data_IF_668936204294
#
_entry.id   IF_668936204294
#
_cell.length_a   1.000
_cell.length_b   1.000
_cell.length_c   1.000
_cell.angle_alpha   90.00
_cell.angle_beta   90.00
_cell.angle_gamma   90.00
#
_symmetry.space_group_name_H-M   'P 1'
#
loop_
_entity.id
_entity.type
_entity.pdbx_description
1 polymer ?
#
# COMPACT_ATOMS: atom_id res chain seq x y z
N UNK A 1 2.83 -21.76 7.42
CA UNK A 1 1.72 -21.04 6.82
C UNK A 1 0.26 -21.02 6.62
N UNK A 2 -0.18 -20.02 6.50
CA UNK A 2 -1.90 -19.88 5.91
C UNK A 2 -1.79 -19.77 4.91
N UNK A 3 -2.79 -19.81 3.79
CA UNK A 3 -2.55 -20.11 2.68
C UNK A 3 -4.59 -20.01 2.25
N UNK A 4 -4.64 -19.25 1.23
CA UNK A 4 -6.22 -18.70 0.60
C UNK A 4 -5.84 -19.70 -0.46
N UNK A 5 -6.82 -20.20 -0.64
CA UNK A 5 -7.67 -21.03 -2.21
C UNK A 5 -8.81 -19.99 -2.62
N UNK A 6 -7.82 -19.77 -4.18
CA UNK A 6 -9.08 -19.10 -5.00
C UNK A 6 -9.64 -19.11 -5.79
N UNK A 7 -11.21 -18.66 -5.52
CA UNK A 7 -12.35 -19.21 -6.36
C UNK A 7 -12.38 -19.54 -8.00
N UNK A 8 -11.49 -18.34 -8.21
CA UNK A 8 -11.08 -18.29 -10.10
C UNK A 8 -9.43 -19.18 -10.31
N UNK A 9 -9.63 -20.20 -11.22
CA UNK A 9 -8.63 -20.45 -11.44
C UNK A 9 -8.03 -19.30 -12.36
N UNK A 10 -6.55 -19.46 -12.78
CA UNK A 10 -5.66 -18.57 -13.49
C UNK A 10 -5.75 -18.38 -14.84
N UNK A 11 -5.24 -17.94 -15.41
CA UNK A 11 -5.68 -17.81 -17.10
C UNK A 11 -5.13 -19.27 -18.09
N UNK A 12 -4.51 -19.91 -17.07
CA UNK A 12 -4.43 -21.65 -17.64
C UNK A 12 -4.89 -22.70 -17.24
N UNK A 13 -6.54 -22.10 -16.18
CA UNK A 13 -7.03 -23.01 -15.98
C UNK A 13 -6.45 -23.83 -14.57
N UNK A 14 -5.42 -23.17 -14.06
CA UNK A 14 -4.89 -23.91 -12.98
C UNK A 14 -5.73 -23.31 -11.32
N UNK A 15 -6.00 -23.98 -10.32
CA UNK A 15 -5.74 -23.42 -9.12
C UNK A 15 -4.98 -22.53 -8.02
N UNK A 16 -5.31 -21.25 -7.97
CA UNK A 16 -4.44 -20.38 -7.34
C UNK A 16 -4.00 -20.87 -5.75
N UNK A 17 -3.61 -20.90 -5.22
CA UNK A 17 -3.22 -21.08 -3.61
C UNK A 17 -2.21 -20.01 -3.47
N UNK A 18 -2.37 -19.14 -2.66
CA UNK A 18 -1.00 -17.84 -1.94
C UNK A 18 -1.35 -18.08 -0.48
N UNK A 19 -0.01 -18.00 -0.23
CA UNK A 19 0.30 -17.96 1.52
C UNK A 19 -0.53 -16.53 1.70
N UNK A 20 -1.37 -16.59 2.69
CA UNK A 20 -1.91 -14.94 3.24
C UNK A 20 -1.18 -14.17 3.17
N UNK A 21 0.11 -14.35 3.85
CA UNK A 21 1.37 -13.22 3.94
C UNK A 21 1.90 -13.58 2.68
N UNK A 22 2.25 -11.95 1.94
CA UNK A 22 2.86 -11.83 0.55
C UNK A 22 4.44 -10.80 0.94
N UNK A 23 5.43 -10.89 0.04
CA UNK A 23 6.23 -10.07 -0.04
C UNK A 23 6.16 -9.14 -1.26
N UNK A 24 6.87 -7.91 -0.36
CA UNK A 24 6.60 -6.96 -0.62
C UNK A 24 7.67 -6.21 -1.31
N UNK A 25 8.31 -6.23 -2.59
CA UNK A 25 9.59 -6.12 -2.63
C UNK A 25 10.13 -4.55 -2.98
N UNK A 26 8.95 -3.11 -2.10
CA UNK A 26 8.98 -1.80 -2.78
C UNK A 26 9.85 -1.52 -1.40
N UNK A 27 10.87 -2.05 -0.42
CA UNK A 27 11.47 -2.03 0.91
C UNK A 27 12.28 -2.98 1.36
N UNK A 28 13.26 -2.98 0.12
CA UNK A 28 14.17 -3.75 0.19
C UNK A 28 15.36 -3.21 1.05
N UNK A 29 16.23 -3.78 2.14
CA UNK A 29 17.28 -3.17 3.29
C UNK A 29 18.28 -3.00 1.70
N UNK A 30 18.83 -1.11 2.28
CA UNK A 30 19.17 -0.62 1.12
C UNK A 30 21.38 -0.47 1.56
N UNK A 31 22.00 -0.27 1.22
CA UNK A 31 22.99 0.31 1.20
C UNK A 31 22.88 2.02 1.80
N UNK A 32 24.12 2.34 2.01
CA UNK A 32 24.05 3.83 2.73
C UNK A 32 24.18 4.89 1.54
N UNK A 33 24.24 4.30 -0.08
CA UNK A 33 24.16 5.27 -0.87
C UNK A 33 22.98 5.06 -1.59
N UNK A 34 21.72 4.01 -1.25
CA UNK A 34 20.51 4.37 -1.21
C UNK A 34 20.43 2.88 -2.49
N UNK A 35 21.34 2.15 -2.86
CA UNK A 35 21.42 1.09 -3.70
C UNK A 35 20.41 -0.34 -2.67
N UNK A 36 20.14 -1.94 -3.16
CA UNK A 36 19.64 -2.48 -2.38
C UNK A 36 20.82 -3.54 -2.19
N UNK A 37 20.83 -3.48 -0.82
CA UNK A 37 22.00 -4.32 -0.20
C UNK A 37 21.21 -6.09 -0.36
N UNK A 38 21.81 -6.52 -1.71
CA UNK A 38 21.39 -7.09 -2.43
C UNK A 38 21.48 -9.27 -1.57
N UNK A 39 23.02 -8.97 -0.96
CA UNK A 39 22.90 -9.88 -0.52
C UNK A 39 21.72 -10.18 1.20
N UNK A 40 21.72 -8.89 1.67
CA UNK A 40 20.60 -8.86 2.95
C UNK A 40 19.05 -9.54 1.96
N UNK A 41 18.49 -8.48 1.12
CA UNK A 41 17.46 -8.72 0.79
C UNK A 41 17.19 -10.19 0.31
N UNK A 42 18.23 -11.09 -0.30
CA UNK A 42 18.36 -12.20 -0.94
C UNK A 42 18.07 -13.05 -0.24
N UNK A 43 18.46 -12.97 1.15
CA UNK A 43 18.29 -13.73 2.32
C UNK A 43 17.30 -13.73 2.87
N UNK A 44 16.74 -12.30 3.10
CA UNK A 44 15.52 -12.66 3.58
C UNK A 44 14.20 -12.80 2.77
N UNK A 45 14.26 -12.86 1.18
CA UNK A 45 13.35 -13.66 0.00
C UNK A 45 13.77 -14.91 0.21
N UNK A 46 15.25 -15.39 -0.09
CA UNK A 46 14.75 -16.94 0.55
C UNK A 46 14.73 -17.54 1.85
N UNK A 47 14.83 -16.55 2.95
CA UNK A 47 14.40 -16.86 4.25
C UNK A 47 12.32 -17.16 4.48
N UNK A 48 12.14 -15.92 3.37
CA UNK A 48 10.52 -15.88 3.29
C UNK A 48 10.10 -17.33 2.65
N UNK A 49 10.64 -17.44 1.62
CA UNK A 49 10.42 -18.50 0.89
C UNK A 49 10.22 -20.20 1.08
N UNK A 50 11.38 -20.02 2.11
CA UNK A 50 11.67 -21.54 3.05
C UNK A 50 10.98 -21.52 3.98
N UNK A 51 10.24 -20.25 4.81
CA UNK A 51 8.93 -20.57 5.51
C UNK A 51 7.87 -20.85 5.16
N UNK A 52 7.40 -20.98 3.48
CA UNK A 52 5.90 -20.97 3.04
C UNK A 52 5.38 -19.87 2.46
N UNK A 53 6.27 -18.50 2.30
CA UNK A 53 5.60 -17.47 1.29
C UNK A 53 5.88 -17.89 0.13
N UNK A 54 4.86 -17.64 -0.52
CA UNK A 54 5.02 -17.87 -2.08
C UNK A 54 4.48 -17.15 -2.68
N UNK A 55 4.05 -15.37 -2.59
CA UNK A 55 3.97 -14.69 -3.05
C UNK A 55 4.70 -13.51 -3.14
N UNK A 56 5.19 -13.54 -4.45
CA UNK A 56 5.85 -12.10 -4.23
C UNK A 56 5.72 -11.32 -5.13
N UNK A 57 5.81 -9.27 -4.55
CA UNK A 57 5.14 -8.51 -5.28
C UNK A 57 6.15 -7.22 -5.40
N UNK A 58 5.98 -7.35 -6.87
CA UNK A 58 7.43 -6.25 -7.23
C UNK A 58 6.70 -5.42 -8.01
N UNK A 59 7.75 -4.17 -8.61
CA UNK A 59 7.10 -3.45 -9.89
C UNK A 59 7.81 -2.44 -10.82
N UNK A 60 7.73 -1.96 -11.57
CA UNK A 60 8.88 -1.36 -12.90
C UNK A 60 9.63 -0.38 -12.43
N UNK A 61 8.88 0.82 -11.22
CA UNK A 61 9.96 1.49 -10.71
C UNK A 61 10.40 1.45 -9.53
N UNK A 62 9.78 0.30 -8.49
CA UNK A 62 10.48 0.23 -7.20
C UNK A 62 12.37 0.36 -7.31
N UNK A 63 13.06 0.66 -6.53
CA UNK A 63 13.98 1.19 -6.27
C UNK A 63 14.54 1.82 -7.21
N UNK A 64 14.31 2.57 -8.06
CA UNK A 64 14.39 3.03 -9.16
C UNK A 64 14.98 2.36 -10.57
N UNK A 65 13.79 1.59 -10.53
CA UNK A 65 13.67 0.23 -11.61
C UNK A 65 14.58 -1.18 -11.38
N UNK A 66 15.48 -0.72 -10.13
CA UNK A 66 16.24 -1.92 -9.55
C UNK A 66 15.84 -3.41 -9.10
N UNK A 67 14.27 -3.05 -8.68
CA UNK A 67 14.00 -4.21 -8.07
C UNK A 67 13.65 -5.41 -9.15
N UNK A 68 13.18 -5.13 -10.50
CA UNK A 68 12.52 -6.14 -11.15
C UNK A 68 13.77 -7.03 -11.61
N UNK A 69 15.14 -6.42 -11.90
CA UNK A 69 16.25 -7.37 -12.46
C UNK A 69 16.77 -7.69 -10.85
N UNK A 70 16.94 -7.42 -9.55
CA UNK A 70 16.89 -8.06 -8.51
C UNK A 70 16.42 -9.24 -8.14
N UNK A 71 14.77 -9.14 -7.94
CA UNK A 71 13.96 -9.96 -8.15
C UNK A 71 14.76 -11.54 -8.98
N UNK A 72 14.40 -11.02 -10.20
CA UNK A 72 14.81 -11.89 -11.30
C UNK A 72 15.69 -12.96 -11.31
N UNK A 73 16.91 -12.25 -10.59
CA UNK A 73 18.30 -12.94 -10.07
C UNK A 73 18.27 -14.45 -8.97
N UNK A 74 17.46 -13.78 -8.27
CA UNK A 74 16.74 -14.12 -6.71
C UNK A 74 16.43 -15.41 -7.53
N UNK A 75 14.93 -15.00 -8.06
CA UNK A 75 13.70 -16.16 -8.74
C UNK A 75 14.20 -17.10 -9.48
N UNK A 76 15.08 -17.05 -10.25
CA UNK A 76 15.85 -17.80 -11.07
C UNK A 76 16.49 -18.77 -10.64
N UNK A 77 16.72 -18.84 -9.09
CA UNK A 77 17.87 -19.85 -8.39
C UNK A 77 16.49 -21.46 -7.93
N UNK A 78 15.10 -20.19 -7.67
CA UNK A 78 13.88 -21.61 -7.50
C UNK A 78 12.91 -22.28 -8.41
N UNK A 79 12.60 -22.91 -7.91
CA UNK A 79 11.22 -23.84 -8.85
C UNK A 79 10.38 -22.69 -9.39
N UNK A 80 10.13 -22.80 -10.79
CA UNK A 80 9.24 -21.52 -10.96
C UNK A 80 7.35 -21.83 -10.24
N UNK A 81 7.33 -22.77 -10.27
CA UNK A 81 6.23 -23.40 -9.81
C UNK A 81 6.06 -23.27 -8.59
N UNK A 82 6.91 -23.34 -7.88
CA UNK A 82 7.04 -22.96 -6.34
C UNK A 82 6.59 -21.02 -5.47
N UNK A 83 6.49 -20.93 -6.58
CA UNK A 83 5.80 -19.45 -6.27
C UNK A 83 5.49 -18.36 -7.14
N UNK A 84 4.34 -17.55 -6.47
CA UNK A 84 3.87 -16.87 -7.39
C UNK A 84 4.45 -15.32 -7.58
N UNK A 85 4.33 -15.16 -8.91
CA UNK A 85 5.20 -13.27 -9.08
C UNK A 85 3.77 -12.20 -9.85
N UNK A 86 4.01 -11.43 -9.20
CA UNK A 86 3.73 -10.09 -9.26
C UNK A 86 4.10 -8.83 -9.75
N UNK A 87 3.89 -8.00 -10.71
CA UNK A 87 4.13 -6.76 -11.38
C UNK A 87 3.69 -6.36 -12.15
N UNK A 88 3.92 -4.93 -12.17
CA UNK A 88 2.76 -3.78 -12.22
C UNK A 88 3.00 -2.58 -13.73
N UNK A 89 2.22 -2.90 -14.77
CA UNK A 89 2.06 -1.58 -15.51
C UNK A 89 2.44 -0.45 -15.33
N UNK A 90 3.49 0.61 -15.33
CA UNK A 90 3.33 2.04 -14.63
C UNK A 90 2.88 3.05 -15.76
N UNK A 91 1.50 3.13 -15.55
CA UNK A 91 0.86 4.10 -16.85
C UNK A 91 0.76 4.98 -16.81
N UNK A 92 1.84 6.37 -15.63
CA UNK A 92 2.22 7.16 -16.16
C UNK A 92 3.66 7.78 -17.01
N UNK A 93 3.78 6.72 -17.25
CA UNK A 93 5.34 6.07 -18.07
C UNK A 93 4.90 6.00 -19.59
N UNK A 94 3.79 5.76 -19.77
CA UNK A 94 3.04 5.26 -20.85
C UNK A 94 1.99 6.23 -21.84
N UNK A 95 2.87 6.99 -22.60
CA UNK A 95 1.73 8.24 -23.58
C UNK A 95 1.05 7.03 -24.91
N UNK A 96 1.40 6.05 -24.81
CA UNK A 96 0.58 4.93 -25.99
C UNK A 96 1.04 3.61 -25.99
N UNK A 97 -0.05 2.78 -26.61
CA UNK A 97 0.31 1.47 -26.00
C UNK A 97 1.39 0.63 -26.26
N UNK A 98 2.43 1.14 -27.78
CA UNK A 98 3.67 0.92 -27.91
C UNK A 98 4.61 0.88 -26.91
N UNK A 99 4.38 2.15 -26.14
CA UNK A 99 5.36 2.21 -24.78
C UNK A 99 4.70 1.16 -23.98
N UNK A 100 3.56 0.99 -23.84
CA UNK A 100 3.25 -0.15 -22.62
C UNK A 100 3.57 -1.45 -22.84
N UNK A 101 3.62 -2.12 -24.69
CA UNK A 101 3.72 -2.99 -25.30
C UNK A 101 5.18 -2.88 -24.62
N UNK A 102 6.45 -2.34 -24.72
CA UNK A 102 7.60 -1.98 -24.80
C UNK A 102 7.77 -1.90 -23.43
N UNK A 103 7.21 -1.94 -22.55
CA UNK A 103 7.54 -1.59 -21.16
C UNK A 103 7.12 -3.05 -20.56
N UNK A 104 6.49 -3.74 -20.89
CA UNK A 104 5.74 -5.14 -21.14
C UNK A 104 6.99 -5.90 -21.04
N UNK A 105 7.24 -6.02 -22.16
CA UNK A 105 8.54 -6.98 -22.34
C UNK A 105 10.08 -7.33 -21.75
N UNK A 106 10.00 -5.82 -21.63
CA UNK A 106 10.93 -5.50 -20.75
C UNK A 106 10.86 -5.97 -19.05
N UNK A 107 9.50 -5.61 -18.77
CA UNK A 107 9.36 -6.36 -17.54
C UNK A 107 9.66 -8.30 -17.31
N UNK A 108 9.58 -8.68 -18.58
CA UNK A 108 9.55 -9.91 -18.26
C UNK A 108 10.76 -10.34 -19.42
N UNK A 109 11.69 -9.41 -19.56
CA UNK A 109 13.45 -9.64 -19.62
C UNK A 109 14.18 -9.45 -17.87
N UNK A 110 13.50 -8.60 -17.57
CA UNK A 110 14.17 -7.92 -16.28
C UNK A 110 14.13 -8.92 -14.83
N UNK A 111 13.05 -9.91 -15.42
CA UNK A 111 12.04 -10.98 -14.43
C UNK A 111 12.59 -12.33 -14.63
N UNK A 112 13.14 -12.39 -16.08
CA UNK A 112 13.60 -13.78 -16.13
C UNK A 112 12.87 -14.83 -16.65
N UNK A 113 11.65 -14.32 -16.82
CA UNK A 113 10.24 -15.56 -16.88
C UNK A 113 10.14 -14.76 -18.17
N UNK A 114 8.92 -16.35 -18.85
CA UNK A 114 8.04 -16.01 -20.45
C UNK A 114 6.49 -15.76 -19.59
N UNK A 115 6.19 -15.55 -18.56
CA UNK A 115 5.14 -15.17 -17.75
C UNK A 115 4.95 -14.44 -16.62
N UNK A 116 3.79 -13.74 -16.48
CA UNK A 116 3.83 -13.00 -14.89
C UNK A 116 2.35 -14.29 -14.35
N UNK A 117 2.48 -14.40 -12.98
CA UNK A 117 1.28 -14.89 -12.72
C UNK A 117 0.22 -13.77 -12.15
N UNK A 118 0.92 -12.43 -11.48
CA UNK A 118 -0.25 -11.43 -11.38
C UNK A 118 0.54 -9.99 -12.02
N UNK A 119 -0.54 -9.44 -12.94
CA UNK A 119 -0.24 -8.20 -13.51
C UNK A 119 -1.59 -7.59 -13.27
N UNK A 120 -0.65 -6.06 -12.75
CA UNK A 120 -1.50 -5.56 -12.26
C UNK A 120 -1.74 -4.03 -13.34
N UNK A 121 -2.60 -3.29 -13.87
CA UNK A 121 -1.94 -1.39 -13.98
C UNK A 121 -1.98 -1.04 -12.50
N UNK A 122 -0.87 -0.16 -12.62
CA UNK A 122 -0.40 0.04 -11.52
C UNK A 122 -0.94 1.84 -10.75
N UNK A 123 -1.51 1.56 -9.89
CA UNK A 123 -1.98 3.04 -8.95
C UNK A 123 -3.22 3.75 -10.07
N UNK A 124 -3.90 3.11 -10.16
CA UNK A 124 -5.46 3.44 -10.59
C UNK A 124 -6.02 4.30 -9.58
N UNK A 125 -6.23 5.61 -10.61
CA UNK A 125 -7.66 6.08 -10.04
C UNK A 125 -8.56 6.39 -11.64
N UNK A 126 -9.96 6.70 -10.92
CA UNK A 126 -10.54 6.57 -12.27
C UNK A 126 -10.09 7.59 -13.66
N UNK A 127 -9.88 8.24 -13.70
CA UNK A 127 -9.74 9.13 -14.53
C UNK A 127 -8.16 8.08 -15.59
N UNK A 128 -7.21 7.86 -14.95
CA UNK A 128 -5.81 7.26 -15.16
C UNK A 128 -6.39 5.88 -15.97
N UNK A 129 -7.30 5.03 -15.23
CA UNK A 129 -8.01 3.94 -15.76
C UNK A 129 -8.95 4.40 -17.38
N UNK A 130 -9.37 5.38 -17.34
CA UNK A 130 -10.27 5.72 -18.76
C UNK A 130 -9.40 6.03 -19.83
N UNK A 131 -8.25 6.88 -19.11
CA UNK A 131 -6.89 7.31 -20.36
C UNK A 131 -6.39 5.53 -20.71
N UNK A 132 -6.27 4.77 -20.09
CA UNK A 132 -5.70 3.57 -20.43
C UNK A 132 -6.50 2.56 -20.90
N UNK A 133 -7.52 2.82 -21.46
CA UNK A 133 -8.91 2.22 -22.03
C UNK A 133 -8.77 2.93 -23.02
N UNK A 134 -8.69 4.09 -23.27
CA UNK A 134 -8.87 4.99 -24.43
C UNK A 134 -7.71 4.45 -25.23
N UNK A 135 -6.21 3.99 -24.59
CA UNK A 135 -4.92 3.94 -25.59
C UNK A 135 -5.09 2.68 -25.82
N UNK A 136 -6.08 1.88 -25.40
CA UNK A 136 -6.31 0.22 -26.11
C UNK A 136 -5.40 -0.81 -25.00
N UNK A 137 -4.81 0.09 -23.96
CA UNK A 137 -3.73 -0.75 -22.80
C UNK A 137 -4.67 -2.00 -22.07
N UNK A 138 -5.73 -1.76 -21.84
CA UNK A 138 -6.45 -2.92 -21.08
C UNK A 138 -6.88 -3.71 -21.85
N UNK A 139 -7.06 -3.30 -23.24
CA UNK A 139 -7.48 -5.09 -24.17
C UNK A 139 -6.77 -5.48 -24.87
N UNK A 140 -5.33 -4.76 -24.43
CA UNK A 140 -4.36 -5.05 -25.28
C UNK A 140 -3.67 -6.55 -23.65
N UNK A 141 -4.00 -6.26 -22.89
CA UNK A 141 -3.54 -6.31 -21.29
C UNK A 141 -4.43 -7.80 -21.08
N UNK A 142 -5.84 -8.16 -21.73
CA UNK A 142 -6.45 -8.84 -21.87
C UNK A 142 -6.16 -10.14 -22.91
N UNK A 143 -5.42 -9.31 -24.06
CA UNK A 143 -5.32 -10.79 -24.93
C UNK A 143 -3.60 -11.27 -24.24
N UNK A 144 -2.53 -10.48 -23.74
CA UNK A 144 -1.54 -11.04 -22.90
C UNK A 144 -1.98 -11.83 -22.35
N UNK A 145 -2.94 -12.18 -21.53
CA UNK A 145 -3.88 -13.18 -20.51
C UNK A 145 -4.65 -14.48 -21.18
N UNK A 146 -5.08 -14.29 -22.56
CA UNK A 146 -5.52 -15.39 -23.48
C UNK A 146 -4.20 -15.79 -23.87
N UNK A 147 -3.23 -15.50 -24.50
CA UNK A 147 -2.10 -15.84 -24.89
C UNK A 147 -0.83 -16.54 -23.62
N UNK A 148 -1.68 -16.36 -22.24
CA UNK A 148 -1.00 -16.81 -21.34
C UNK A 148 0.53 -16.50 -20.65
N UNK A 149 0.92 -15.29 -21.45
CA UNK A 149 1.67 -14.58 -21.07
C UNK A 149 1.37 -13.75 -19.51
N UNK A 150 0.05 -13.29 -19.08
CA UNK A 150 -0.15 -13.10 -18.12
C UNK A 150 -1.36 -14.48 -17.21
N UNK A 151 -0.82 -14.96 -16.54
CA UNK A 151 -1.87 -15.82 -15.54
C UNK A 151 -3.05 -15.41 -14.95
N UNK A 152 -3.27 -13.82 -14.10
CA UNK A 152 -4.21 -13.11 -13.62
C UNK A 152 -3.88 -11.62 -14.13
N UNK A 153 -4.91 -11.18 -14.34
CA UNK A 153 -5.25 -9.76 -14.69
C UNK A 153 -6.06 -8.97 -13.18
N UNK A 154 -5.47 -8.03 -13.14
CA UNK A 154 -5.93 -7.03 -11.87
C UNK A 154 -5.75 -5.66 -11.96
N UNK A 155 -5.79 -4.79 -11.12
CA UNK A 155 -5.05 -3.79 -10.39
C UNK A 155 -4.88 -3.21 -9.41
N UNK A 156 -3.61 -1.83 -8.87
CA UNK A 156 -3.36 -1.44 -7.58
C UNK A 156 -4.53 -0.18 -7.32
N UNK A 157 -5.32 0.30 -6.64
CA UNK A 157 -5.93 1.36 -6.66
C UNK A 157 -5.95 2.30 -5.46
N UNK A 158 -5.88 3.74 -6.20
CA UNK A 158 -5.51 4.62 -4.90
C UNK A 158 -6.75 5.70 -5.50
N UNK A 159 -8.33 5.31 -4.87
CA UNK A 159 -9.42 6.30 -5.36
C UNK A 159 -10.04 6.26 -4.31
N UNK A 160 -11.04 6.73 -4.09
CA UNK A 160 -12.36 7.08 -2.86
C UNK A 160 -13.02 5.81 -3.68
N UNK A 161 -14.30 5.24 -3.08
CA UNK A 161 -15.67 3.70 -3.01
C UNK A 161 -15.71 4.29 -4.44
N UNK A 162 -15.78 5.77 -5.02
CA UNK A 162 -16.93 5.78 -6.35
C UNK A 162 -15.53 5.69 -7.35
N UNK A 163 -14.69 6.19 -7.12
CA UNK A 163 -13.62 5.54 -8.05
C UNK A 163 -13.43 4.31 -8.60
N UNK A 164 -12.92 3.49 -7.51
CA UNK A 164 -12.69 2.37 -7.33
C UNK A 164 -14.14 1.24 -7.80
N UNK A 165 -15.43 1.75 -7.36
CA UNK A 165 -16.52 1.37 -8.16
C UNK A 165 -16.62 1.06 -9.44
N UNK A 166 -16.21 2.56 -10.52
CA UNK A 166 -16.36 2.60 -11.90
C UNK A 166 -15.18 1.51 -12.17
N UNK A 167 -13.85 1.46 -11.97
CA UNK A 167 -13.08 0.49 -12.17
C UNK A 167 -13.38 -1.06 -11.75
N UNK A 168 -13.87 -1.14 -11.13
CA UNK A 168 -14.60 -2.94 -10.32
C UNK A 168 -15.66 -3.28 -11.76
N UNK A 169 -16.31 -2.11 -12.19
CA UNK A 169 -17.53 -2.73 -12.30
C UNK A 169 -17.46 -2.73 -13.80
N UNK A 170 -16.60 -1.83 -14.77
CA UNK A 170 -16.22 -1.88 -16.23
C UNK A 170 -15.26 -3.49 -16.62
N UNK A 171 -14.73 -4.06 -15.93
CA UNK A 171 -14.11 -5.39 -16.48
C UNK A 171 -14.36 -6.53 -15.46
N UNK A 172 -14.19 -7.64 -15.87
CA UNK A 172 -14.05 -9.18 -15.54
C UNK A 172 -12.98 -9.45 -14.39
N UNK A 173 -12.40 -8.27 -13.53
CA UNK A 173 -10.92 -8.64 -13.21
C UNK A 173 -11.06 -9.52 -12.52
N UNK A 174 -9.81 -10.84 -12.36
CA UNK A 174 -9.50 -11.73 -11.15
C UNK A 174 -9.17 -10.92 -10.08
N UNK A 175 -8.64 -10.13 -9.71
CA UNK A 175 -7.95 -9.53 -8.74
C UNK A 175 -8.33 -8.11 -8.36
N UNK A 176 -8.08 -7.21 -7.39
CA UNK A 176 -7.50 -6.05 -7.33
C UNK A 176 -6.62 -5.98 -5.64
N UNK A 177 -5.94 -4.87 -6.17
CA UNK A 177 -4.78 -4.55 -4.36
C UNK A 177 -5.30 -3.17 -3.97
N UNK A 178 -5.66 -3.17 -2.83
CA UNK A 178 -6.08 -1.83 -2.24
C UNK A 178 -5.38 -1.78 -0.98
N UNK A 179 -5.34 -0.21 -0.30
CA UNK A 179 -4.64 0.03 0.36
C UNK A 179 -5.72 -0.39 1.68
N UNK A 180 -5.79 -1.16 2.93
CA UNK A 180 -6.84 -1.78 3.81
C UNK A 180 -6.13 -1.63 5.46
N UNK A 181 -6.25 -1.21 6.31
CA UNK A 181 -5.52 -1.48 7.40
C UNK A 181 -6.56 -0.67 8.66
N UNK A 182 -6.43 -0.94 10.10
CA UNK A 182 -7.65 -0.59 11.15
C UNK A 182 -7.97 0.77 10.86
N UNK A 183 -7.05 1.92 10.40
CA UNK A 183 -6.99 3.27 10.70
C UNK A 183 -7.61 4.13 9.84
N UNK A 184 -7.61 3.27 8.52
CA UNK A 184 -8.11 3.85 7.33
C UNK A 184 -9.03 3.24 6.52
N UNK A 185 -10.39 2.73 7.68
CA UNK A 185 -11.61 2.58 6.98
C UNK A 185 -12.68 3.16 6.84
N UNK A 186 -11.98 4.74 6.55
CA UNK A 186 -13.03 5.69 6.43
C UNK A 186 -12.97 6.33 4.82
N UNK A 187 -13.64 5.86 3.99
CA UNK A 187 -13.57 6.15 2.56
C UNK A 187 -13.94 7.75 2.54
N UNK A 188 -14.07 8.68 2.83
CA UNK A 188 -13.62 10.27 3.08
C UNK A 188 -12.80 10.61 2.53
N UNK A 189 -11.26 10.13 2.64
CA UNK A 189 -10.21 10.34 1.77
C UNK A 189 -10.23 10.36 0.44
N UNK A 190 -9.43 10.97 -0.74
CA UNK A 190 -9.94 10.87 -1.67
C UNK A 190 -8.88 9.57 -2.21
N UNK A 191 -7.71 9.54 -1.67
CA UNK A 191 -7.41 8.17 -2.35
C UNK A 191 -7.03 6.64 -1.41
N UNK A 192 -8.24 6.43 -0.80
CA UNK A 192 -8.90 5.43 0.32
C UNK A 192 -10.27 5.46 -0.02
N UNK A 193 -10.74 3.96 -0.19
CA UNK A 193 -11.75 3.45 -0.82
C UNK A 193 -12.55 2.89 0.74
N UNK A 194 -11.57 2.55 1.80
CA UNK A 194 -12.01 2.50 3.12
C UNK A 194 -13.11 0.70 3.13
N UNK A 195 -13.65 0.88 4.00
CA UNK A 195 -14.10 -0.33 4.62
C UNK A 195 -15.48 -0.51 2.99
N UNK A 196 -15.94 0.44 2.55
CA UNK A 196 -16.57 0.10 1.28
C UNK A 196 -15.96 -0.08 0.26
N UNK A 197 -14.43 0.00 -0.29
CA UNK A 197 -14.16 -0.54 -0.77
C UNK A 197 -14.28 -1.99 -0.33
N UNK A 198 -13.65 -2.70 0.72
CA UNK A 198 -13.84 -3.78 0.66
C UNK A 198 -15.00 -4.39 0.66
N UNK A 199 -16.15 -3.55 0.52
CA UNK A 199 -17.95 -4.13 0.90
C UNK A 199 -17.79 -4.33 -0.86
N UNK A 200 -17.34 -3.49 -1.93
CA UNK A 200 -17.54 -3.56 -2.99
C UNK A 200 -17.22 -4.71 -3.81
N UNK A 201 -15.46 -5.48 -3.06
CA UNK A 201 -14.51 -6.45 -3.31
C UNK A 201 -15.45 -8.05 -3.34
N UNK A 202 -16.38 -8.06 -1.90
CA UNK A 202 -17.20 -8.68 -1.74
C UNK A 202 -18.58 -9.05 -2.72
N UNK A 203 -18.93 -8.31 -2.11
CA UNK A 203 -20.09 -7.87 -3.36
C UNK A 203 -19.78 -8.40 -4.98
N UNK A 204 -18.92 -8.26 -5.73
CA UNK A 204 -18.56 -8.39 -7.12
C UNK A 204 -17.89 -9.73 -7.02
N UNK A 205 -17.17 -10.46 -5.93
CA UNK A 205 -16.55 -11.49 -5.57
C UNK A 205 -15.05 -11.49 -6.16
N UNK A 206 -14.77 -10.11 -6.22
CA UNK A 206 -13.50 -9.81 -6.66
C UNK A 206 -12.30 -10.00 -5.36
N UNK A 207 -11.43 -11.38 -5.68
CA UNK A 207 -10.69 -11.50 -4.89
C UNK A 207 -9.60 -9.92 -4.14
N UNK A 208 -9.03 -9.75 -3.31
CA UNK A 208 -8.71 -8.98 -2.35
C UNK A 208 -7.08 -8.94 -2.29
N UNK A 209 -6.27 -8.22 -2.52
CA UNK A 209 -4.47 -8.18 -2.18
C UNK A 209 -4.72 -7.07 -1.36
N UNK A 210 -3.98 -7.25 -0.16
CA UNK A 210 -3.98 -5.80 0.72
C UNK A 210 -2.13 -5.02 0.45
N UNK A 211 -2.84 -4.09 0.15
CA UNK A 211 -1.06 -3.65 0.04
C UNK A 211 -1.43 -1.97 1.47
N UNK A 212 -0.14 -1.59 1.89
CA UNK A 212 -0.37 -0.74 3.37
C UNK A 212 -0.88 -1.67 4.62
N UNK A 213 -0.75 -2.82 5.18
CA UNK A 213 -1.92 -3.14 6.18
C UNK A 213 -1.51 -2.83 7.23
N UNK A 214 0.04 -1.84 7.53
CA UNK A 214 0.69 -1.43 9.02
C UNK A 214 1.07 0.15 8.67
N UNK A 215 0.52 0.56 7.23
CA UNK A 215 0.74 1.71 7.23
C UNK A 215 2.06 2.30 6.87
N UNK A 216 2.73 1.61 6.25
CA UNK A 216 3.46 2.23 6.03
C UNK A 216 5.24 1.76 7.25
N UNK A 217 4.43 1.11 8.57
CA UNK A 217 5.61 0.91 9.33
C UNK A 217 4.75 1.91 10.20
N UNK A 218 3.94 2.83 10.29
CA UNK A 218 3.61 3.51 11.69
C UNK A 218 2.20 2.71 12.37
N UNK A 219 2.11 1.70 12.40
CA UNK A 219 1.49 0.99 12.78
C UNK A 219 2.08 -0.41 13.57
N UNK A 220 3.31 -0.20 13.55
CA UNK A 220 4.14 -1.44 14.08
C UNK A 220 4.62 -0.73 15.53
N UNK A 221 4.70 0.79 15.69
CA UNK A 221 5.30 1.39 16.65
C UNK A 221 3.99 2.39 17.15
N UNK A 222 2.91 1.66 18.01
CA UNK A 222 1.70 2.56 18.85
C UNK A 222 2.56 3.17 19.84
N UNK A 223 1.39 4.35 20.40
CA UNK A 223 2.00 4.86 20.98
C UNK A 223 2.20 4.70 22.31
N UNK A 224 2.09 4.02 24.13
CA UNK A 224 1.36 3.12 24.76
C UNK A 224 0.25 3.58 25.39
N UNK A 225 -0.45 4.29 25.22
CA UNK A 225 -1.67 4.33 25.32
C UNK A 225 -2.90 3.97 24.24
N UNK A 226 -2.34 3.83 23.61
CA UNK A 226 -3.11 3.13 22.16
C UNK A 226 -2.75 1.66 21.99
N UNK A 227 -1.71 1.35 22.42
CA UNK A 227 -1.23 -0.24 22.35
C UNK A 227 -1.37 -0.60 23.75
N UNK A 228 -2.03 -0.43 24.83
CA UNK A 228 -2.26 -0.58 26.43
C UNK A 228 -3.87 -1.81 26.10
N UNK A 229 -4.66 -1.32 25.32
CA UNK A 229 -5.79 -2.45 25.16
C UNK A 229 -5.75 -3.88 24.15
N UNK A 230 -4.53 -3.27 23.42
CA UNK A 230 -4.27 -4.75 22.65
C UNK A 230 -3.18 -5.31 23.64
N UNK A 231 -1.80 -5.08 24.34
CA UNK A 231 -1.19 -5.91 25.38
C UNK A 231 -2.06 -5.98 26.54
N UNK A 232 -3.41 -5.54 26.57
CA UNK A 232 -4.30 -6.27 28.08
C UNK A 232 -4.75 -7.39 27.74
N UNK A 233 -4.85 -8.22 26.29
CA UNK A 233 -5.00 -9.60 25.67
C UNK A 233 -4.11 -10.23 25.48
N UNK A 234 -2.69 -9.79 24.55
CA UNK A 234 -2.28 -10.26 24.37
C UNK A 234 -0.73 -9.71 24.72
N UNK A 235 -0.24 -9.56 25.91
CA UNK A 235 0.92 -9.12 26.27
C UNK A 235 2.44 -8.79 25.50
N UNK A 236 2.84 -9.67 24.61
CA UNK A 236 3.80 -10.21 23.92
C UNK A 236 3.92 -10.26 22.16
N UNK A 237 2.46 -10.02 21.82
CA UNK A 237 2.05 -9.47 20.45
C UNK A 237 2.80 -8.62 20.24
N UNK A 238 3.21 -8.26 19.04
CA UNK A 238 3.69 -7.21 18.10
C UNK A 238 2.39 -6.43 17.99
N UNK A 239 2.92 -4.85 17.56
CA UNK A 239 2.34 -4.27 17.22
C UNK A 239 1.40 -4.63 15.79
N UNK A 240 2.33 -4.86 14.56
CA UNK A 240 2.33 -5.23 13.87
C UNK A 240 1.66 -6.37 13.35
N UNK A 241 1.66 -7.66 14.68
CA UNK A 241 0.76 -8.80 14.26
C UNK A 241 -0.59 -8.40 14.50
N UNK A 242 -0.95 -6.94 15.47
CA UNK A 242 -2.51 -7.20 15.44
C UNK A 242 -2.81 -6.38 13.85
N UNK A 243 -2.30 -5.88 13.41
CA UNK A 243 -2.84 -4.91 12.23
C UNK A 243 -2.37 -6.34 11.08
N UNK A 244 -1.95 -6.90 10.91
CA UNK A 244 -2.02 -8.10 10.11
C UNK A 244 -3.12 -9.23 10.06
N UNK A 245 -3.27 -9.08 11.94
CA UNK A 245 -3.94 -10.39 12.10
C UNK A 245 -5.77 -9.65 11.84
N UNK A 246 -5.75 -8.39 11.68
CA UNK A 246 -7.32 -7.39 11.49
C UNK A 246 -7.33 -7.49 10.11
N UNK A 247 -6.56 -7.50 9.35
CA UNK A 247 -6.48 -7.42 7.99
C UNK A 247 -6.96 -8.80 7.12
N UNK A 248 -5.79 -9.84 7.94
CA UNK A 248 -6.57 -10.94 7.78
C UNK A 248 -7.71 -11.99 8.11
N UNK A 249 -8.46 -11.32 8.93
CA UNK A 249 -9.75 -11.69 9.62
C UNK A 249 -10.75 -11.24 8.64
N UNK A 250 -10.24 -10.67 7.35
CA UNK A 250 -11.78 -10.39 6.26
C UNK A 250 -11.47 -11.46 5.32
N UNK A 251 -12.53 -11.78 4.96
CA UNK A 251 -12.50 -13.58 4.29
C UNK A 251 -12.22 -13.08 2.39
N UNK A 252 -12.65 -12.01 2.35
CA UNK A 252 -12.19 -12.05 0.81
C UNK A 252 -10.72 -11.45 0.55
N UNK A 253 -10.14 -11.11 1.89
CA UNK A 253 -8.32 -11.12 1.71
C UNK A 253 -7.78 -12.40 1.27
N UNK A 254 -6.89 -12.38 0.10
CA UNK A 254 -6.29 -13.31 -0.10
C UNK A 254 -4.58 -13.52 0.09
N UNK A 255 -4.46 -12.19 -0.47
CA UNK A 255 -3.13 -11.71 0.00
C UNK A 255 -2.90 -10.55 0.59
N UNK A 256 -2.02 -10.72 1.88
CA UNK A 256 -1.50 -9.11 2.43
C UNK A 256 0.16 -9.35 2.34
N UNK A 257 0.37 -7.95 1.80
CA UNK A 257 1.53 -7.54 1.25
C UNK A 257 2.44 -6.92 2.45
N UNK A 258 3.92 -7.41 2.90
CA UNK A 258 4.46 -6.86 3.79
C UNK A 258 6.00 -6.39 3.20
N UNK A 259 6.28 -4.95 3.34
CA UNK A 259 7.80 -5.25 3.19
C UNK A 259 8.73 -4.82 4.15
N UNK A 260 9.53 -6.51 4.16
CA UNK A 260 10.17 -7.13 5.45
C UNK A 260 11.74 -6.62 4.98
N UNK A 261 12.06 -5.42 5.28
CA UNK A 261 13.49 -4.87 5.14
C UNK A 261 14.19 -5.22 6.45
N UNK A 262 14.29 -5.89 7.43
CA UNK A 262 14.39 -6.72 8.46
C UNK A 262 14.44 -8.43 9.09
N UNK A 263 15.64 -8.49 9.31
CA UNK A 263 15.31 -10.27 9.78
C UNK A 263 14.63 -10.36 10.91
N UNK A 264 13.91 -9.66 12.20
CA UNK A 264 12.94 -9.14 12.98
C UNK A 264 11.62 -9.00 12.34
N UNK A 265 11.78 -8.23 11.84
CA UNK A 265 10.57 -7.89 10.85
C UNK A 265 9.69 -9.47 10.42
N UNK A 266 10.57 -10.06 9.60
CA UNK A 266 9.89 -10.96 8.80
C UNK A 266 9.96 -12.26 10.00
N UNK A 267 10.94 -12.28 11.01
CA UNK A 267 10.56 -13.28 11.56
C UNK A 267 9.01 -12.88 12.63
N UNK A 268 9.17 -11.95 12.94
CA UNK A 268 7.88 -11.66 13.69
C UNK A 268 6.33 -11.92 12.73
N UNK A 269 6.20 -11.57 11.36
CA UNK A 269 5.37 -11.58 10.61
C UNK A 269 5.14 -13.23 10.26
N UNK A 270 6.28 -13.50 9.79
CA UNK A 270 6.33 -15.13 9.96
C UNK A 270 5.72 -16.04 10.96
N UNK A 271 5.92 -15.60 12.26
CA UNK A 271 5.47 -16.17 13.42
C UNK A 271 3.38 -16.23 13.17
N UNK A 272 3.35 -15.05 13.13
CA UNK A 272 1.56 -14.58 13.20
C UNK A 272 1.41 -15.34 11.94
N UNK A 273 1.73 -15.52 10.87
CA UNK A 273 0.94 -16.58 9.71
C UNK A 273 1.49 -18.01 9.71
N UNK A 274 2.33 -18.36 10.92
CA UNK A 274 2.62 -19.48 10.67
C UNK A 274 1.67 -20.42 11.51
N UNK A 275 0.54 -19.53 12.31
CA UNK A 275 -0.68 -20.56 13.34
C UNK A 275 -1.67 -19.07 13.48
N UNK A 276 -2.01 -18.62 11.73
CA UNK A 276 -3.07 -17.23 11.53
C UNK A 276 -4.08 -17.90 12.33
N UNK A 277 -4.61 -17.20 13.29
CA UNK A 277 -5.81 -17.39 14.09
C UNK A 277 -6.46 -15.51 13.88
N UNK A 278 -7.80 -15.71 12.86
CA UNK A 278 -8.67 -14.31 12.95
C UNK A 278 -9.13 -13.93 14.50
N UNK A 279 -9.01 -12.46 14.64
CA UNK A 279 -9.50 -11.77 15.32
C UNK A 279 -11.13 -12.25 16.28
N UNK A 280 -10.82 -12.58 17.45
CA UNK A 280 -12.29 -12.59 17.93
C UNK A 280 -13.22 -11.17 18.42
N UNK A 281 -13.95 -11.52 18.74
CA UNK A 281 -14.88 -9.97 18.94
C UNK A 281 -14.09 -8.96 19.65
N UNK A 282 -13.53 -9.97 20.68
CA UNK A 282 -13.22 -8.92 21.94
C UNK A 282 -11.95 -8.47 21.44
N UNK A 283 -11.09 -8.89 20.84
CA UNK A 283 -9.84 -8.74 20.12
C UNK A 283 -10.04 -7.75 18.75
N UNK A 284 -10.92 -7.60 18.05
CA UNK A 284 -11.73 -6.89 16.96
C UNK A 284 -12.26 -5.19 17.98
N UNK A 285 -12.77 -5.49 18.90
CA UNK A 285 -13.26 -4.02 19.76
C UNK A 285 -12.07 -3.65 20.32
N UNK A 286 -10.87 -4.37 20.97
CA UNK A 286 -9.43 -3.30 20.84
C UNK A 286 -8.87 -3.21 20.04
N UNK A 287 -8.97 -3.34 18.96
CA UNK A 287 -8.42 -2.37 17.82
C UNK A 287 -9.09 -1.33 17.25
N UNK A 288 -10.18 -1.63 17.13
CA UNK A 288 -11.28 -0.35 17.03
C UNK A 288 -11.32 0.63 18.49
N UNK A 289 -10.53 0.48 19.48
CA UNK A 289 -10.74 1.11 20.57
C UNK A 289 -9.29 1.69 20.31
N UNK A 290 -8.44 1.22 19.61
CA UNK A 290 -6.87 1.94 19.39
C UNK A 290 -7.08 2.55 18.42
N UNK A 291 -7.92 2.08 17.20
CA UNK A 291 -8.00 2.74 16.20
C UNK A 291 -8.98 4.29 16.59
N UNK A 292 -10.11 3.99 17.70
CA UNK A 292 -10.84 5.50 18.21
C UNK A 292 -9.74 6.22 18.79
N UNK A 293 -8.90 5.98 19.60
CA UNK A 293 -7.75 6.43 20.24
C UNK A 293 -7.00 7.74 19.00
N UNK A 294 -6.43 6.25 18.34
CA UNK A 294 -5.63 7.20 17.10
C UNK A 294 -6.10 8.48 16.58
N UNK A 295 -7.56 8.43 16.17
CA UNK A 295 -8.49 9.05 15.80
C UNK A 295 -8.44 10.29 16.35
N UNK A 296 -8.72 10.16 17.70
CA UNK A 296 -9.22 11.05 18.32
C UNK A 296 -8.14 12.16 18.71
N UNK A 297 -6.95 11.62 18.25
CA UNK A 297 -5.21 12.72 18.05
C UNK A 297 -4.88 13.96 17.13
N UNK A 298 -6.35 13.30 16.14
CA UNK A 298 -6.34 14.00 14.93
C UNK A 298 -6.21 15.93 15.42
N UNK A 299 -4.74 16.44 14.94
CA UNK A 299 -4.74 17.69 15.13
C UNK A 299 -5.51 18.89 13.88
N UNK A 300 -6.06 18.03 12.95
CA UNK A 300 -6.95 18.72 11.80
C UNK A 300 -7.57 18.07 11.35
N UNK A 301 -8.83 18.25 10.57
CA UNK A 301 -9.80 17.18 10.08
C UNK A 301 -9.59 17.31 8.64
N UNK A 302 -8.18 17.48 8.08
CA UNK A 302 -8.13 17.35 6.63
C UNK A 302 -8.20 16.03 6.14
N UNK A 303 -8.94 15.99 5.03
CA UNK A 303 -9.55 15.14 4.05
C UNK A 303 -7.67 14.81 2.72
N UNK A 304 -7.16 15.59 2.70
CA UNK A 304 -6.45 15.46 1.56
C UNK A 304 -6.94 16.31 0.31
N UNK A 305 -8.13 16.28 0.06
CA UNK A 305 -9.02 17.07 -1.06
C UNK A 305 -8.27 17.98 -2.31
N UNK A 306 -7.10 18.30 -1.81
CA UNK A 306 -6.62 19.42 -2.40
C UNK A 306 -6.98 20.57 -3.25
N UNK A 307 -7.96 20.86 -2.91
CA UNK A 307 -9.11 22.47 -3.18
C UNK A 307 -8.58 23.26 -2.55
N UNK A 308 -7.72 23.27 -1.85
CA UNK A 308 -7.07 24.35 -1.18
C UNK A 308 -4.97 24.87 -2.12
N UNK A 309 -5.16 23.39 -2.94
CA UNK A 309 -4.70 23.88 -3.93
C UNK A 309 -5.00 24.49 -5.61
N UNK A 310 -3.42 24.91 -6.45
CA UNK A 310 -2.50 25.47 -6.11
C UNK A 310 -2.93 26.55 -4.91
N UNK A 311 -1.52 26.81 -3.67
CA UNK A 311 -0.75 27.87 -2.66
C UNK A 311 0.03 28.75 -3.47
N UNK A 312 -0.65 30.47 -3.70
CA UNK A 312 0.26 30.65 -4.51
C UNK A 312 1.03 31.04 -4.24
N UNK A 313 1.90 30.52 -2.35
CA UNK A 313 3.02 30.91 -1.69
C UNK A 313 3.82 29.08 -1.86
N UNK A 314 3.00 28.49 -2.71
CA UNK A 314 4.05 27.57 -2.79
C UNK A 314 3.71 26.28 -1.62
N UNK A 315 3.05 26.45 -0.55
CA UNK A 315 2.85 25.78 0.54
C UNK A 315 1.95 24.53 0.07
N UNK A 316 2.31 23.60 0.00
CA UNK A 316 1.79 22.26 0.26
C UNK A 316 0.68 22.37 1.25
N UNK A 317 -0.45 22.88 1.62
CA UNK A 317 -1.49 22.29 2.77
C UNK A 317 -1.31 21.13 3.18
N UNK A 318 -1.76 20.22 2.32
CA UNK A 318 -2.74 18.77 2.78
C UNK A 318 -0.96 18.41 3.51
N UNK A 319 -0.59 18.16 3.06
CA UNK A 319 0.62 17.59 3.03
C UNK A 319 1.48 18.06 4.58
N UNK A 320 1.78 19.73 4.87
CA UNK A 320 2.03 19.76 6.19
C UNK A 320 1.03 19.69 7.03
N UNK A 321 -0.22 19.32 6.93
CA UNK A 321 -0.99 18.52 8.18
C UNK A 321 -1.05 16.83 8.29
N UNK A 322 -1.20 16.36 7.29
CA UNK A 322 -0.21 15.23 7.07
C UNK A 322 0.26 14.60 8.20
N UNK A 323 1.69 15.64 7.88
CA UNK A 323 2.74 15.38 8.97
C UNK A 323 2.19 15.73 10.57
N UNK A 324 1.59 17.13 10.73
CA UNK A 324 1.10 17.53 12.54
C UNK A 324 -0.11 16.42 12.79
N UNK A 325 -0.91 15.77 11.99
CA UNK A 325 -1.78 14.66 12.36
C UNK A 325 -1.09 13.29 12.57
N UNK A 326 -0.02 13.23 12.10
CA UNK A 326 1.13 11.68 12.69
C UNK A 326 1.65 11.95 13.52
N UNK A 327 2.10 13.71 14.10
CA UNK A 327 2.69 13.65 15.16
C UNK A 327 1.33 13.66 16.16
N UNK A 328 0.48 14.24 15.83
CA UNK A 328 -0.67 14.02 17.17
C UNK A 328 -1.21 12.59 17.67
N UNK A 329 -1.57 12.11 16.47
CA UNK A 329 -1.69 10.06 16.38
C UNK A 329 -0.47 9.25 17.28
N UNK A 330 0.33 9.44 16.95
CA UNK A 330 1.76 8.52 17.03
C UNK A 330 2.91 8.67 17.68
N UNK A 331 2.65 10.22 18.16
CA UNK A 331 3.70 11.28 18.82
C UNK A 331 5.28 10.87 18.27
N UNK A 332 6.19 10.19 18.08
CA UNK A 332 7.46 10.19 17.48
C UNK A 332 8.36 11.56 16.75
N UNK A 333 8.74 11.92 18.07
CA UNK A 333 9.06 13.73 17.75
C UNK A 333 10.11 13.87 16.75
N UNK A 334 11.30 12.63 16.85
CA UNK A 334 12.41 12.96 16.67
C UNK A 334 12.31 12.33 14.63
N UNK A 335 11.33 11.32 14.75
CA UNK A 335 10.85 10.71 13.68
C UNK A 335 10.22 11.51 12.66
N UNK A 336 9.27 12.32 13.25
CA UNK A 336 8.82 13.52 12.25
C UNK A 336 9.28 14.40 12.04
N UNK A 337 10.35 15.22 13.31
CA UNK A 337 11.65 16.39 12.98
C UNK A 337 12.16 15.88 11.74
N UNK A 338 12.93 15.03 11.53
CA UNK A 338 13.42 14.21 10.45
C UNK A 338 13.04 14.01 9.01
N UNK A 339 11.58 13.78 9.21
CA UNK A 339 10.68 14.04 8.11
C UNK A 339 10.43 15.56 7.51
N UNK A 340 10.89 16.57 8.64
CA UNK A 340 10.05 17.54 8.44
C UNK A 340 11.41 18.64 7.77
N UNK A 341 12.40 18.03 8.83
CA UNK A 341 13.87 18.82 8.53
C UNK A 341 14.47 18.49 7.23
N UNK A 342 14.32 17.30 6.99
CA UNK A 342 15.27 16.74 5.51
C UNK A 342 14.65 16.23 4.46
N UNK A 343 13.55 16.02 4.11
CA UNK A 343 12.80 15.12 3.28
C UNK A 343 11.34 16.46 2.90
N UNK A 344 10.63 17.17 3.55
CA UNK A 344 9.60 17.99 3.47
C UNK A 344 10.65 19.17 2.69
N UNK A 345 10.29 19.60 1.26
CA UNK A 345 10.58 20.73 0.60
C UNK A 345 10.56 21.91 1.70
N UNK A 346 11.49 22.97 1.35
CA UNK A 346 11.40 24.15 2.28
C UNK A 346 10.78 25.34 1.65
N UNK A 347 10.18 25.11 0.42
CA UNK A 347 9.40 26.12 -0.27
C UNK A 347 8.34 25.77 0.06
N UNK A 348 7.62 24.44 0.61
CA UNK A 348 6.44 24.01 1.19
C UNK A 348 5.71 23.76 2.22
N UNK A 349 7.01 24.59 3.12
CA UNK A 349 6.54 24.28 4.29
C UNK A 349 5.50 25.66 4.91
N UNK A 350 4.62 25.54 5.94
CA UNK A 350 4.05 26.12 6.12
C UNK A 350 4.34 27.52 6.77
N UNK A 351 5.88 28.10 7.24
CA UNK A 351 6.22 29.58 7.27
C UNK A 351 6.26 30.04 6.41
N UNK A 352 5.86 29.62 4.94
CA UNK A 352 5.48 30.13 3.59
C UNK A 352 4.49 31.11 3.50
N UNK A 353 3.61 30.35 4.59
CA UNK A 353 1.76 31.01 4.60
C UNK A 353 1.70 32.41 4.89
N UNK A 354 1.53 33.60 3.91
CA UNK A 354 1.11 34.96 4.07
C UNK A 354 -0.39 35.31 4.33
N UNK A 355 -0.89 33.90 5.12
CA UNK A 355 -2.32 34.63 5.31
C UNK A 355 -3.21 35.01 4.43
N UNK A 356 -3.12 34.82 3.12
CA UNK A 356 -4.33 35.33 2.28
C UNK A 356 -5.45 34.94 2.42
N UNK A 357 -5.82 33.59 2.65
CA UNK A 357 -7.18 33.29 3.40
C UNK A 357 -7.71 32.32 1.85
N UNK A 358 -6.97 32.69 0.98
CA UNK A 358 -8.07 31.48 -0.57
C UNK A 358 -7.69 30.32 0.12
N UNK A 359 -6.97 29.47 0.69
CA UNK A 359 -7.47 27.82 1.23
C UNK A 359 -8.43 27.86 1.88
N UNK A 360 -9.10 29.19 2.64
CA UNK A 360 -10.28 28.44 3.42
C UNK A 360 -10.93 29.16 2.87
N UNK A 361 -11.12 29.64 2.09
CA UNK A 361 -12.62 29.82 1.17
C UNK A 361 -12.55 28.81 -0.47
N UNK A 362 -11.65 28.20 0.06
CA UNK A 362 -11.57 27.17 -1.35
C UNK A 362 -12.07 25.56 -0.25
N UNK A 363 -11.77 25.34 0.76
CA UNK A 363 -12.03 23.88 1.85
C UNK A 363 -13.36 23.88 1.94
N UNK A 364 -13.83 22.27 1.38
CA UNK A 364 -14.95 22.01 1.44
C UNK A 364 -15.29 22.26 3.40
N UNK A 365 -14.43 21.96 3.66
CA UNK A 365 -13.92 21.30 5.27
C UNK A 365 -14.15 22.55 5.96
N UNK A 366 -14.65 23.49 5.46
CA UNK A 366 -14.13 24.63 6.32
C UNK A 366 -13.30 25.05 7.58
N UNK A 367 -12.32 24.35 7.26
CA UNK A 367 -11.13 24.47 8.00
C UNK A 367 -10.28 25.64 8.27
N UNK A 368 -10.09 26.03 9.69
CA UNK A 368 -9.45 27.19 9.74
C UNK A 368 -7.53 27.33 9.78
N UNK A 369 -7.60 26.88 8.00
CA UNK A 369 -6.14 26.78 7.89
C UNK A 369 -5.21 27.56 8.44
N UNK A 370 -5.61 29.10 8.09
CA UNK A 370 -4.25 30.01 8.31
C UNK A 370 -3.75 29.86 9.72
N UNK A 371 -4.59 29.86 10.56
CA UNK A 371 -4.30 29.79 12.03
C UNK A 371 -4.01 27.97 12.46
N UNK A 372 -4.28 27.12 11.49
CA UNK A 372 -3.48 25.72 12.06
C UNK A 372 -2.03 25.50 11.48
N UNK A 373 -1.98 25.61 10.31
CA UNK A 373 -0.59 25.90 9.76
C UNK A 373 0.25 26.88 10.57
N UNK A 374 -0.44 28.11 11.26
CA UNK A 374 1.02 28.78 11.84
C UNK A 374 1.04 28.09 13.73
N UNK A 375 0.17 27.23 13.96
CA UNK A 375 -0.19 26.42 15.40
C UNK A 375 0.76 25.17 14.84
N UNK A 376 0.97 24.83 13.61
CA UNK A 376 1.81 23.34 12.92
C UNK A 376 3.32 24.02 13.26
N UNK A 377 3.58 24.81 12.14
CA UNK A 377 4.75 25.65 11.96
C UNK A 377 5.79 25.89 13.79
N UNK A 378 4.98 26.36 14.70
CA UNK A 378 5.39 26.74 15.99
C UNK A 378 5.39 25.23 16.71
N UNK A 379 4.94 24.02 16.81
CA UNK A 379 4.65 22.86 16.91
C UNK A 379 6.30 21.96 16.30
N UNK A 380 6.21 22.06 15.24
CA UNK A 380 7.63 20.98 14.63
C UNK A 380 8.75 22.27 15.02
N UNK A 381 8.87 23.59 15.24
CA UNK A 381 9.92 24.42 14.94
C UNK A 381 10.20 23.46 16.48
N UNK A 382 9.53 23.33 17.44
CA UNK A 382 9.79 23.16 18.98
C UNK A 382 10.25 21.49 18.93
N UNK A 383 10.21 20.64 18.15
CA UNK A 383 11.04 19.50 18.11
C UNK A 383 12.41 19.58 18.04
#
# INVERSE_FOLDING_TARGET
MEYRAWKKQNGAGESIRTSLLGYGCMRFPTTPEGAIDEPRAEALLNAARDAGVNYFDTAYPYHGGQSEPFVGRVIAKWPRESFYLATKMPLWQCGSLEEAQHIFEEQLRRLGVEYIDFYLLHSLYAARYDRAKEMGIVDWLWEQKKLGRIRSFGFSCHDNAAGLEHILRDQPWDFCQLQYNYLDTDDRAEEISGDRGYQLTEELNIPLIIMEPIKGGTLANLPPEAEAPLKALRPEASDASWALRWVGSHRNVHVILSGMSAEDQLTDNLATFARFEPLTATETAAVEQTAAFLHSRIKIGCTGCRYCMPCPMGVDIPDNFSIWNKLGMFGQPEAIKHQWEARFPDAEKASHCVRCGKCEAACPQHLPIRNALAQLQQELDQL
#
